data_IF_032087335708
#
_entry.id   IF_032087335708
#
_cell.length_a   1.000
_cell.length_b   1.000
_cell.length_c   1.000
_cell.angle_alpha   90.00
_cell.angle_beta   90.00
_cell.angle_gamma   90.00
#
_symmetry.space_group_name_H-M   'P 1'
#
loop_
_entity.id
_entity.type
_entity.pdbx_description
1 polymer ?
#
# COMPACT_ATOMS: atom_id res chain seq x y z
N UNK A 1 21.31 47.92 28.56
CA UNK A 1 22.15 49.59 28.98
C UNK A 1 22.48 49.46 27.71
N UNK A 2 23.05 51.00 27.78
CA UNK A 2 24.27 51.61 26.72
C UNK A 2 24.92 51.01 27.29
N UNK A 3 26.52 50.39 26.34
CA UNK A 3 27.89 50.34 26.96
C UNK A 3 28.90 50.93 27.51
N UNK A 4 29.19 50.81 28.44
CA UNK A 4 30.32 52.08 29.38
C UNK A 4 30.91 52.46 28.46
N UNK A 5 31.73 51.76 27.15
CA UNK A 5 32.37 52.45 26.62
C UNK A 5 32.54 52.73 25.31
N UNK A 6 31.21 52.94 24.98
CA UNK A 6 30.39 53.95 23.87
C UNK A 6 28.71 53.63 23.98
N UNK A 7 28.65 54.96 25.12
CA UNK A 7 27.16 55.53 25.33
C UNK A 7 26.42 56.08 24.17
N UNK A 8 27.37 56.64 23.14
CA UNK A 8 26.38 57.26 21.78
C UNK A 8 26.34 56.03 20.88
N UNK A 9 26.62 54.82 21.35
CA UNK A 9 26.50 53.75 20.20
C UNK A 9 25.18 52.62 21.09
N UNK A 10 24.14 52.75 20.37
CA UNK A 10 23.27 51.88 20.50
C UNK A 10 23.44 50.39 20.47
N UNK A 11 23.77 49.38 21.43
CA UNK A 11 24.00 48.38 21.41
C UNK A 11 23.18 47.17 21.86
N UNK A 12 22.11 47.12 22.63
CA UNK A 12 20.84 46.44 22.60
C UNK A 12 19.56 46.72 21.30
N UNK A 13 19.60 47.64 21.17
CA UNK A 13 18.23 47.87 19.66
C UNK A 13 18.87 47.36 18.48
N UNK A 14 20.15 47.87 18.33
CA UNK A 14 20.91 47.16 16.98
C UNK A 14 21.03 45.75 16.97
N UNK A 15 21.06 45.05 18.39
CA UNK A 15 21.42 43.56 18.33
C UNK A 15 19.88 42.57 17.85
N UNK A 16 19.14 43.08 18.98
CA UNK A 16 17.82 43.22 18.59
C UNK A 16 17.06 42.77 17.11
N UNK A 17 17.08 44.03 16.19
CA UNK A 17 16.98 44.37 15.06
C UNK A 17 17.59 43.23 14.53
N UNK A 18 19.00 42.96 14.69
CA UNK A 18 19.39 42.52 13.81
C UNK A 18 19.38 40.51 13.51
N UNK A 19 18.78 40.56 15.08
CA UNK A 19 18.28 39.18 15.24
C UNK A 19 16.77 38.91 14.95
N UNK A 20 15.93 39.83 14.80
CA UNK A 20 14.92 39.83 13.96
C UNK A 20 14.58 39.66 12.80
N UNK A 21 15.62 40.19 12.51
CA UNK A 21 15.66 40.00 10.72
C UNK A 21 16.41 39.05 9.93
N UNK A 22 17.45 38.57 11.05
CA UNK A 22 18.33 37.22 10.83
C UNK A 22 16.96 35.73 11.30
N UNK A 23 15.99 35.83 12.21
CA UNK A 23 14.50 35.09 12.60
C UNK A 23 13.60 35.29 10.80
N UNK A 24 13.14 36.09 10.64
CA UNK A 24 12.73 36.53 9.83
C UNK A 24 12.81 35.67 8.07
N UNK A 25 14.53 35.86 8.09
CA UNK A 25 14.90 35.25 7.40
C UNK A 25 14.89 33.99 6.97
N UNK A 26 15.39 33.23 8.17
CA UNK A 26 14.98 32.22 8.37
C UNK A 26 13.80 30.97 8.57
N UNK A 27 12.36 32.20 8.83
CA UNK A 27 11.01 31.43 8.62
C UNK A 27 11.01 31.55 7.23
N UNK A 28 11.30 33.10 6.22
CA UNK A 28 10.56 32.98 4.85
C UNK A 28 11.66 32.14 3.98
N UNK A 29 12.66 31.55 4.66
CA UNK A 29 13.31 30.38 3.79
C UNK A 29 12.53 28.80 4.07
N UNK A 30 12.32 28.58 5.31
CA UNK A 30 11.34 27.33 5.82
C UNK A 30 10.62 27.38 5.22
N UNK A 31 9.60 28.83 4.98
CA UNK A 31 8.43 28.80 4.08
C UNK A 31 8.52 28.29 2.87
N UNK A 32 9.38 29.13 2.03
CA UNK A 32 9.65 28.82 0.34
C UNK A 32 9.92 27.25 0.18
N UNK A 33 10.57 26.59 0.95
CA UNK A 33 10.87 24.97 1.56
C UNK A 33 9.50 24.20 1.75
N UNK A 34 8.89 24.63 2.18
CA UNK A 34 7.38 23.89 2.28
C UNK A 34 7.53 23.46 3.84
N UNK A 35 8.94 23.61 4.43
CA UNK A 35 8.47 23.04 5.59
C UNK A 35 7.79 23.35 7.04
N UNK A 36 6.63 24.58 6.42
CA UNK A 36 6.17 24.84 7.16
C UNK A 36 4.03 24.38 7.08
N UNK A 37 3.51 24.04 8.13
CA UNK A 37 1.87 23.50 7.62
C UNK A 37 1.38 24.64 7.25
N UNK A 38 0.52 24.41 5.97
CA UNK A 38 -0.37 25.23 5.44
C UNK A 38 -1.22 26.14 6.38
N UNK A 39 -2.11 27.07 5.57
CA UNK A 39 -3.20 27.23 6.27
C UNK A 39 -4.46 26.52 6.80
N UNK A 40 -5.25 26.94 7.49
CA UNK A 40 -6.39 25.93 8.00
C UNK A 40 -7.22 25.45 6.99
N UNK A 41 -7.65 26.66 5.97
CA UNK A 41 -8.61 26.65 4.90
C UNK A 41 -8.31 25.79 3.65
N UNK A 42 -6.58 25.70 3.86
CA UNK A 42 -5.97 25.11 2.67
C UNK A 42 -6.35 23.20 2.15
N UNK A 43 -6.74 22.92 1.19
CA UNK A 43 -6.95 21.50 0.82
C UNK A 43 -5.82 20.35 1.39
N UNK A 44 -4.77 20.98 1.25
CA UNK A 44 -3.64 20.01 1.98
C UNK A 44 -3.88 20.60 3.26
N UNK A 45 -4.02 21.20 4.07
CA UNK A 45 -4.81 21.14 5.93
C UNK A 45 -4.94 19.76 6.34
N UNK A 46 -4.72 18.95 7.57
CA UNK A 46 -5.22 18.19 7.94
C UNK A 46 -5.91 18.54 9.40
N UNK A 47 -6.29 19.75 9.49
CA UNK A 47 -7.06 20.53 10.74
C UNK A 47 -8.35 19.85 10.97
N UNK A 48 -8.36 19.32 12.12
CA UNK A 48 -9.71 18.33 12.03
C UNK A 48 -9.68 17.08 12.21
N UNK A 49 -8.69 16.50 11.43
CA UNK A 49 -8.77 15.02 10.95
C UNK A 49 -6.99 14.30 11.86
N UNK A 50 -7.31 13.43 12.01
CA UNK A 50 -6.10 12.67 12.47
C UNK A 50 -5.23 12.58 12.23
N UNK A 51 -3.94 12.79 13.14
CA UNK A 51 -2.39 13.32 12.62
C UNK A 51 -1.50 12.26 12.73
N UNK A 52 -1.50 11.26 11.86
CA UNK A 52 -0.70 10.25 12.21
C UNK A 52 0.52 9.69 11.13
N UNK A 53 1.81 10.06 11.49
CA UNK A 53 2.92 9.81 10.92
C UNK A 53 2.41 8.22 10.00
N UNK A 54 2.31 7.51 10.56
CA UNK A 54 2.11 6.00 10.15
C UNK A 54 1.05 6.17 8.51
N UNK A 55 -0.06 6.63 9.17
CA UNK A 55 -0.71 6.70 7.93
C UNK A 55 -0.53 8.06 6.32
N UNK A 56 -0.10 8.78 7.38
CA UNK A 56 0.87 9.48 6.37
C UNK A 56 1.95 8.74 5.25
N UNK A 57 2.77 8.20 5.88
CA UNK A 57 3.79 7.43 5.02
C UNK A 57 2.76 5.92 3.94
N UNK A 58 1.92 5.47 4.90
CA UNK A 58 1.17 4.34 4.16
C UNK A 58 0.74 4.93 2.74
N UNK A 59 -0.01 6.01 2.65
CA UNK A 59 -0.42 6.79 1.74
C UNK A 59 0.18 7.09 0.39
N UNK A 60 1.83 7.68 1.42
CA UNK A 60 2.85 8.56 0.65
C UNK A 60 3.45 7.29 -0.27
N UNK A 61 3.69 6.28 0.10
CA UNK A 61 4.58 5.30 -0.41
C UNK A 61 3.53 4.76 -1.50
N UNK A 62 1.91 4.32 -1.53
CA UNK A 62 0.83 3.86 -1.97
C UNK A 62 0.95 4.73 -3.23
N UNK A 63 0.99 6.06 -3.40
CA UNK A 63 0.82 7.12 -4.22
C UNK A 63 2.47 7.37 -5.07
N UNK A 64 3.16 6.29 -4.55
CA UNK A 64 4.17 6.42 -5.23
C UNK A 64 4.93 8.10 -4.89
N UNK A 65 4.65 8.88 -4.03
CA UNK A 65 5.51 9.86 -3.79
C UNK A 65 6.64 9.71 -2.56
N UNK A 66 7.86 9.03 -3.22
CA UNK A 66 9.02 8.99 -2.03
C UNK A 66 8.91 10.24 -1.21
N UNK A 67 9.48 9.65 0.01
CA UNK A 67 9.01 10.78 0.83
C UNK A 67 10.60 12.00 1.04
N UNK A 68 9.66 13.19 0.74
CA UNK A 68 11.01 13.90 -0.48
C UNK A 68 12.72 13.69 -0.29
N UNK A 69 13.26 14.01 -1.19
CA UNK A 69 15.12 13.71 -0.93
C UNK A 69 15.97 14.22 0.59
N UNK A 70 15.60 13.84 0.95
CA UNK A 70 16.43 13.77 2.57
C UNK A 70 15.97 12.69 3.34
N UNK A 71 17.21 12.86 4.51
CA UNK A 71 17.07 11.04 5.52
C UNK A 71 15.85 11.60 6.48
N UNK A 72 15.25 10.70 6.64
CA UNK A 72 13.77 11.06 7.82
C UNK A 72 14.10 10.16 8.61
N UNK A 73 13.97 10.33 9.84
CA UNK A 73 13.61 9.61 10.86
C UNK A 73 12.32 8.81 11.58
N UNK A 74 11.14 8.67 10.13
CA UNK A 74 9.93 8.23 10.39
C UNK A 74 10.04 7.29 9.14
N UNK A 75 9.18 6.44 10.01
CA UNK A 75 9.37 4.98 9.20
C UNK A 75 7.75 4.41 9.20
N UNK A 76 8.01 3.51 8.80
CA UNK A 76 6.49 2.83 9.07
C UNK A 76 6.76 1.32 8.95
N UNK A 77 6.36 0.46 10.08
CA UNK A 77 6.47 -0.32 10.58
C UNK A 77 5.75 -1.37 9.53
N UNK A 78 6.75 -2.62 9.47
CA UNK A 78 5.94 -3.63 8.55
C UNK A 78 4.39 -4.39 9.36
N UNK A 79 4.43 -4.37 10.73
CA UNK A 79 3.77 -5.18 11.46
C UNK A 79 2.53 -3.63 11.02
N UNK A 80 2.67 -2.76 11.01
CA UNK A 80 1.87 -1.43 11.43
C UNK A 80 0.72 -1.43 9.83
N UNK A 81 1.98 -1.60 8.48
CA UNK A 81 1.37 -1.72 7.12
C UNK A 81 -0.04 -3.31 7.34
N UNK A 82 0.55 -4.07 7.80
CA UNK A 82 -0.33 -5.58 7.43
C UNK A 82 -1.69 -4.56 8.82
N UNK A 83 -1.34 -3.98 9.55
CA UNK A 83 -2.60 -4.00 10.11
C UNK A 83 -3.89 -2.40 9.46
N UNK A 84 -2.92 -1.58 8.79
CA UNK A 84 -3.78 -0.79 8.22
C UNK A 84 -4.52 -1.39 6.81
N UNK A 85 -3.36 -2.72 5.90
CA UNK A 85 -4.05 -2.65 4.93
C UNK A 85 -5.41 -3.63 5.35
N UNK A 86 -5.31 -4.58 6.53
CA UNK A 86 -6.72 -5.28 7.39
C UNK A 86 -8.22 -4.27 7.55
N UNK A 87 -7.43 -3.32 8.20
CA UNK A 87 -8.33 -2.36 8.35
C UNK A 87 -9.22 -1.84 7.17
N UNK A 88 -8.28 -1.51 6.21
CA UNK A 88 -9.03 -0.99 5.07
C UNK A 88 -10.00 -1.43 4.40
N UNK A 89 -9.68 -3.13 4.27
CA UNK A 89 -10.40 -3.85 4.00
C UNK A 89 -11.69 -4.27 4.64
N UNK A 90 -11.69 -4.18 5.74
CA UNK A 90 -12.60 -4.48 7.02
C UNK A 90 -13.54 -2.92 6.42
N UNK A 91 -12.95 -1.98 6.55
CA UNK A 91 -14.33 -0.97 5.75
C UNK A 91 -14.65 -0.55 4.93
N UNK A 92 -13.79 -1.28 3.43
CA UNK A 92 -14.57 -1.55 1.91
C UNK A 92 -15.62 -2.45 2.32
N UNK A 93 -15.60 -3.77 3.25
CA UNK A 93 -16.02 -4.57 3.09
C UNK A 93 -17.74 -3.98 3.67
N UNK A 94 -17.47 -3.00 5.18
CA UNK A 94 -18.91 -2.33 5.91
C UNK A 94 -19.12 -1.56 4.71
N UNK A 95 -18.19 -0.89 3.51
CA UNK A 95 -18.95 0.06 2.92
C UNK A 95 -19.59 -0.23 1.50
N UNK A 96 -19.86 -1.47 1.22
CA UNK A 96 -20.08 -2.39 0.66
C UNK A 96 -21.49 -2.81 0.45
N UNK A 97 -21.50 -3.40 1.92
CA UNK A 97 -22.50 -3.78 2.33
C UNK A 97 -23.75 -2.70 2.70
N UNK A 98 -23.21 -1.51 3.40
CA UNK A 98 -24.30 -0.35 3.10
C UNK A 98 -24.53 0.00 1.91
N UNK A 99 -24.01 0.17 0.86
CA UNK A 99 -24.29 0.40 -0.43
C UNK A 99 -25.47 -0.39 -0.81
N UNK A 100 -25.10 -1.91 -0.67
CA UNK A 100 -26.14 -2.88 -0.94
C UNK A 100 -27.47 -2.57 -0.08
N UNK A 101 -27.31 -2.13 1.10
CA UNK A 101 -28.25 -2.22 1.66
C UNK A 101 -29.53 -0.90 1.43
N UNK A 102 -28.90 0.27 1.05
CA UNK A 102 -29.11 1.36 0.25
C UNK A 102 -30.03 0.93 -1.26
N UNK A 103 -29.44 0.25 -1.65
CA UNK A 103 -29.45 -0.15 -3.14
C UNK A 103 -30.84 -1.11 -2.85
N UNK A 104 -30.96 -2.29 -2.06
CA UNK A 104 -32.08 -3.29 -1.33
C UNK A 104 -33.60 -2.23 -1.15
N UNK A 105 -32.80 -1.30 0.05
CA UNK A 105 -34.32 -0.17 0.48
C UNK A 105 -34.86 0.27 -0.91
N UNK A 106 -33.61 0.02 -2.07
CA UNK A 106 -34.82 1.89 -2.80
C UNK A 106 -35.30 1.11 -3.85
N UNK A 107 -34.54 -0.12 -4.01
CA UNK A 107 -35.57 -1.52 -4.83
C UNK A 107 -35.98 -2.47 -4.28
N UNK A 108 -37.10 -2.40 -4.10
CA UNK A 108 -37.69 -3.41 -4.21
C UNK A 108 -37.42 -5.06 -4.59
N UNK A 109 -37.21 -5.74 -4.10
CA UNK A 109 -36.86 -7.22 -4.36
C UNK A 109 -36.44 -8.10 -5.66
N UNK A 110 -34.78 -8.45 -4.81
CA UNK A 110 -34.34 -9.49 -5.75
C UNK A 110 -33.40 -10.13 -4.80
N UNK A 111 -33.24 -11.56 -4.67
CA UNK A 111 -32.77 -12.18 -3.36
C UNK A 111 -31.09 -12.66 -4.54
N UNK A 112 -30.21 -11.66 -3.85
CA UNK A 112 -28.45 -11.67 -4.48
C UNK A 112 -27.96 -12.88 -3.91
N UNK A 113 -27.89 -14.11 -4.13
CA UNK A 113 -27.10 -14.99 -4.17
C UNK A 113 -25.66 -14.66 -4.25
N UNK A 114 -25.16 -14.32 -3.24
CA UNK A 114 -23.32 -14.76 -3.26
C UNK A 114 -22.45 -15.96 -3.22
N UNK A 115 -22.46 -16.18 -4.54
CA UNK A 115 -21.56 -16.93 -4.50
C UNK A 115 -20.04 -16.22 -4.12
N UNK A 116 -19.46 -16.71 -2.67
CA UNK A 116 -18.17 -16.10 -1.79
C UNK A 116 -17.34 -16.90 -2.74
N UNK A 117 -16.99 -16.79 -4.02
CA UNK A 117 -15.65 -17.72 -4.73
C UNK A 117 -14.18 -16.68 -4.38
N UNK A 118 -13.84 -17.41 -3.32
CA UNK A 118 -12.75 -17.25 -2.41
C UNK A 118 -11.54 -18.10 -4.12
N UNK A 119 -11.39 -16.75 -4.98
CA UNK A 119 -10.36 -17.11 -6.10
C UNK A 119 -8.85 -17.21 -4.85
N UNK A 120 -8.10 -18.54 -4.50
CA UNK A 120 -6.94 -18.38 -4.02
C UNK A 120 -5.94 -18.27 -4.77
N UNK A 121 -5.24 -17.08 -5.02
CA UNK A 121 -3.96 -17.11 -5.47
C UNK A 121 -3.09 -18.00 -5.52
N UNK A 122 -3.04 -19.23 -6.74
CA UNK A 122 -2.67 -20.13 -7.80
C UNK A 122 -1.27 -19.62 -7.04
N UNK A 123 -0.59 -20.28 -6.13
CA UNK A 123 1.26 -19.98 -5.37
C UNK A 123 1.52 -21.20 -6.80
N UNK A 124 2.09 -20.67 -7.78
CA UNK A 124 3.07 -21.43 -8.83
C UNK A 124 4.50 -22.23 -8.62
N UNK A 125 4.17 -22.82 -7.77
CA UNK A 125 5.07 -24.04 -6.73
C UNK A 125 4.85 -25.49 -6.91
N UNK A 126 3.45 -25.86 -7.18
CA UNK A 126 2.96 -26.77 -7.58
C UNK A 126 2.97 -27.78 -8.52
N UNK A 127 3.44 -27.51 -9.56
CA UNK A 127 3.57 -27.94 -10.96
C UNK A 127 3.87 -29.02 -11.59
N UNK A 128 4.92 -29.11 -10.86
CA UNK A 128 5.23 -30.89 -10.87
C UNK A 128 4.86 -32.10 -10.11
N UNK A 129 4.79 -31.25 -8.94
CA UNK A 129 4.41 -32.49 -8.21
C UNK A 129 2.71 -33.11 -8.21
N UNK A 130 1.95 -32.01 -8.63
CA UNK A 130 0.67 -32.03 -8.70
C UNK A 130 0.64 -32.62 -10.38
N UNK A 131 1.31 -32.30 -11.26
CA UNK A 131 1.37 -32.84 -12.82
C UNK A 131 1.71 -34.62 -12.74
N UNK A 132 2.83 -34.74 -11.52
CA UNK A 132 3.18 -36.04 -11.23
C UNK A 132 2.09 -36.84 -10.47
N UNK A 133 1.51 -36.95 -10.12
CA UNK A 133 0.27 -37.35 -9.25
C UNK A 133 -1.04 -37.39 -10.36
N UNK A 134 -1.25 -36.35 -10.86
CA UNK A 134 -1.93 -36.38 -12.25
C UNK A 134 -1.92 -37.74 -12.83
N UNK A 135 -0.95 -37.75 -13.57
CA UNK A 135 -0.70 -39.11 -14.36
C UNK A 135 -0.29 -40.39 -13.52
N UNK A 136 -0.21 -40.37 -12.60
CA UNK A 136 -0.68 -41.71 -11.68
C UNK A 136 -1.63 -42.13 -11.82
N UNK A 137 -2.74 -41.12 -11.22
CA UNK A 137 -3.95 -41.18 -11.32
C UNK A 137 -4.59 -41.91 -12.17
N UNK A 138 -3.93 -41.01 -13.59
CA UNK A 138 -4.66 -41.72 -14.94
C UNK A 138 -4.07 -42.93 -15.08
N UNK A 139 -2.84 -43.22 -14.40
CA UNK A 139 -2.27 -44.85 -15.16
C UNK A 139 -2.72 -45.84 -14.40
N UNK A 140 -3.39 -45.79 -12.73
CA UNK A 140 -4.01 -46.78 -11.84
C UNK A 140 -5.38 -46.54 -12.71
N UNK A 141 -6.44 -45.80 -13.06
CA UNK A 141 -7.22 -45.61 -13.91
C UNK A 141 -7.78 -45.87 -15.48
N UNK A 142 -6.58 -46.67 -15.93
CA UNK A 142 -6.31 -47.29 -16.95
C UNK A 142 -5.49 -48.65 -16.89
N UNK A 143 -7.03 -49.54 -16.45
CA UNK A 143 -6.61 -51.10 -16.01
C UNK A 143 -5.65 -51.77 -16.92
N UNK A 144 -4.34 -51.56 -16.66
CA UNK A 144 -3.22 -52.52 -17.65
C UNK A 144 -3.77 -54.14 -17.65
N UNK A 145 -4.34 -53.94 -18.94
CA UNK A 145 -4.92 -55.61 -19.72
C UNK A 145 -3.27 -55.74 -20.36
N UNK A 146 -2.44 -56.73 -19.69
CA UNK A 146 -1.15 -56.79 -19.71
C UNK A 146 -2.03 -58.63 -20.68
N UNK A 147 -2.42 -58.62 -21.54
CA UNK A 147 -2.87 -59.65 -22.29
C UNK A 147 -1.52 -60.94 -22.07
N UNK A 148 -1.43 -61.36 -21.77
CA UNK A 148 -0.39 -62.93 -21.51
C UNK A 148 -0.95 -63.46 -22.90
N UNK A 149 -0.62 -63.99 -24.25
CA UNK A 149 -0.93 -64.73 -25.43
C UNK A 149 -0.14 -63.66 -26.49
N UNK A 150 0.77 -64.87 -27.40
CA UNK A 150 1.21 -65.53 -28.10
C UNK A 150 0.64 -64.24 -29.19
N UNK A 151 2.05 -63.81 -29.95
CA UNK A 151 1.93 -63.65 -31.73
C UNK A 151 1.74 -62.59 -32.54
N UNK A 152 2.03 -62.12 -33.21
CA UNK A 152 1.87 -61.23 -33.96
C UNK A 152 3.10 -60.35 -34.93
N UNK A 153 3.62 -61.25 -35.37
CA UNK A 153 4.81 -60.76 -36.40
C UNK A 153 3.72 -60.08 -37.49
N UNK A 154 4.04 -58.89 -38.19
CA UNK A 154 3.84 -57.70 -39.38
C UNK A 154 4.48 -56.63 -39.06
N UNK A 155 5.26 -56.28 -40.06
CA UNK A 155 6.04 -54.78 -40.91
C UNK A 155 5.98 -53.75 -40.21
N UNK A 156 7.62 -53.54 -40.21
CA UNK A 156 8.61 -52.80 -40.09
C UNK A 156 8.01 -51.63 -40.47
N UNK A 157 9.06 -50.13 -40.83
CA UNK A 157 8.58 -48.82 -40.99
C UNK A 157 8.88 -48.66 -42.21
N UNK A 158 8.09 -48.14 -43.32
CA UNK A 158 8.27 -47.67 -44.73
C UNK A 158 8.12 -46.04 -44.69
N UNK A 159 9.04 -44.91 -44.31
CA UNK A 159 8.82 -43.51 -44.73
C UNK A 159 9.45 -43.68 -46.18
N UNK A 160 9.08 -43.27 -47.22
CA UNK A 160 9.29 -42.20 -48.72
C UNK A 160 10.03 -41.03 -48.33
#
# INVERSE_FOLDING_TARGET
MPSKNSINRPKLTVNVARKTQSLAHKRDQRERAGLLKPARSSEKSKSGQIKSVPLDLYFQEKEGKVSGNGLTTKTLSKKRAKKIERNIKYAEQRKLLAELQDKVVNEDGMEVDLPAKTKKKEEKKSTLKDALWKILDDTSSQGLVISNGQGTTLGGPVSS
#
